data_IF_250403982943
#
_entry.id   IF_250403982943
#
_cell.length_a   1.000
_cell.length_b   1.000
_cell.length_c   1.000
_cell.angle_alpha   90.00
_cell.angle_beta   90.00
_cell.angle_gamma   90.00
#
_symmetry.space_group_name_H-M   'P 1'
#
loop_
_entity.id
_entity.type
_entity.pdbx_description
1 polymer ?
#
# COMPACT_ATOMS: atom_id res chain seq x y z
N UNK A 1 34.96 33.52 0.30
CA UNK A 1 33.49 33.25 0.82
C UNK A 1 33.10 33.20 0.02
N UNK A 2 32.23 31.73 -0.42
CA UNK A 2 31.00 31.64 -1.05
C UNK A 2 29.58 32.00 -0.74
N UNK A 3 29.30 33.24 -1.57
CA UNK A 3 27.91 33.63 -0.93
C UNK A 3 26.99 32.24 -1.39
N UNK A 4 26.25 32.04 -0.51
CA UNK A 4 25.33 31.54 -0.48
C UNK A 4 24.17 31.44 -1.35
N UNK A 5 23.71 31.36 -2.40
CA UNK A 5 22.92 31.28 -3.82
C UNK A 5 21.56 31.40 -2.88
N UNK A 6 20.76 32.20 -2.85
CA UNK A 6 19.06 31.77 -2.00
C UNK A 6 18.60 30.62 -3.08
N UNK A 7 18.15 30.42 -1.77
CA UNK A 7 17.44 28.64 -2.20
C UNK A 7 15.71 28.87 -2.13
N UNK A 8 14.67 28.41 -2.85
CA UNK A 8 13.56 28.06 -3.09
C UNK A 8 13.11 27.03 -2.21
N UNK A 9 13.81 26.23 -2.22
CA UNK A 9 13.11 24.90 -1.45
C UNK A 9 13.77 23.39 -2.41
N UNK A 10 13.46 22.16 -2.19
CA UNK A 10 14.08 21.55 -2.13
C UNK A 10 13.35 20.52 -3.09
N UNK A 11 13.87 19.90 -4.11
CA UNK A 11 13.72 18.59 -4.65
C UNK A 11 13.58 17.36 -3.92
N UNK A 12 12.79 16.20 -3.45
CA UNK A 12 13.08 15.34 -2.64
C UNK A 12 12.79 14.09 -2.75
N UNK A 13 13.24 13.30 -2.72
CA UNK A 13 13.05 11.47 -3.31
C UNK A 13 13.96 10.82 -2.04
N UNK A 14 13.64 9.67 -1.92
CA UNK A 14 14.58 8.51 -0.93
C UNK A 14 14.37 6.94 -1.46
N UNK A 15 15.23 6.49 -0.73
CA UNK A 15 15.12 5.16 -0.99
C UNK A 15 15.41 4.36 0.27
N UNK A 16 14.98 3.27 0.34
CA UNK A 16 14.96 2.34 1.62
C UNK A 16 15.28 1.20 1.19
N UNK A 17 15.94 0.69 0.06
CA UNK A 17 16.26 -0.91 -0.20
C UNK A 17 17.04 -1.19 1.33
N UNK A 18 16.91 -2.78 1.38
CA UNK A 18 17.80 -3.26 2.02
C UNK A 18 17.36 -2.95 3.67
N UNK A 19 16.69 -2.02 4.10
CA UNK A 19 16.17 -1.86 5.79
C UNK A 19 15.20 -3.28 5.70
N UNK A 20 15.58 -3.26 6.76
CA UNK A 20 14.88 -4.39 7.93
C UNK A 20 15.28 -4.27 9.20
N UNK A 21 13.71 -3.90 10.02
CA UNK A 21 14.42 -2.99 11.70
C UNK A 21 13.23 -3.64 12.37
N UNK A 22 13.02 -3.75 13.26
CA UNK A 22 12.27 -3.84 14.84
C UNK A 22 11.03 -3.11 15.21
N UNK A 23 10.32 -3.66 15.33
CA UNK A 23 9.48 -2.60 16.04
C UNK A 23 9.67 -1.48 17.06
N UNK A 24 10.13 -2.01 17.95
CA UNK A 24 11.00 -1.30 19.27
C UNK A 24 12.29 -0.34 18.56
N UNK A 25 12.93 -0.62 17.74
CA UNK A 25 13.53 0.17 17.12
C UNK A 25 13.43 1.31 16.19
N UNK A 26 12.17 0.56 14.99
CA UNK A 26 11.84 2.12 14.63
C UNK A 26 10.78 2.99 15.69
N UNK A 27 10.28 2.46 16.52
CA UNK A 27 9.49 3.09 17.81
C UNK A 27 10.58 4.13 17.57
N UNK A 28 11.77 3.77 18.65
CA UNK A 28 12.63 4.83 19.01
C UNK A 28 13.23 6.05 18.26
N UNK A 29 13.34 5.28 16.75
CA UNK A 29 13.57 5.98 15.71
C UNK A 29 12.91 7.27 15.39
N UNK A 30 11.84 7.02 15.08
CA UNK A 30 10.54 7.52 14.94
C UNK A 30 10.44 8.83 16.28
N UNK A 31 10.45 8.61 17.25
CA UNK A 31 10.11 9.24 18.21
C UNK A 31 11.65 10.21 18.68
N UNK A 32 12.99 9.64 18.31
CA UNK A 32 13.52 10.50 18.45
C UNK A 32 14.09 11.68 17.03
N UNK A 33 12.75 11.58 15.82
CA UNK A 33 13.27 12.45 15.21
C UNK A 33 12.42 13.48 14.92
N UNK A 34 11.20 12.87 16.01
CA UNK A 34 10.23 13.89 16.40
C UNK A 34 8.79 13.52 15.15
N UNK A 35 8.41 12.36 14.81
CA UNK A 35 7.46 11.22 14.06
C UNK A 35 6.58 11.15 14.41
N UNK A 36 6.66 10.66 16.19
CA UNK A 36 6.29 9.29 16.78
C UNK A 36 4.74 8.82 15.97
N UNK A 37 3.73 10.07 15.17
CA UNK A 37 2.54 10.25 15.17
C UNK A 37 2.33 9.21 13.48
N UNK A 38 3.86 9.12 12.49
CA UNK A 38 3.62 8.46 11.97
C UNK A 38 3.76 7.21 11.18
N UNK A 39 4.39 6.28 13.16
CA UNK A 39 4.79 5.20 12.56
C UNK A 39 3.74 4.35 12.37
N UNK A 40 4.60 3.20 11.40
CA UNK A 40 3.33 2.46 10.53
C UNK A 40 3.30 1.24 11.82
N UNK A 41 2.08 1.04 10.91
CA UNK A 41 1.10 0.03 11.74
C UNK A 41 1.77 -1.18 11.77
N UNK A 42 1.74 -2.24 12.39
CA UNK A 42 2.20 -3.51 11.80
C UNK A 42 1.70 -4.41 10.55
N UNK A 43 2.67 -5.11 10.19
CA UNK A 43 2.36 -5.95 9.47
C UNK A 43 0.66 -7.05 9.92
N UNK A 44 0.02 -6.52 8.77
CA UNK A 44 -1.12 -7.43 9.33
C UNK A 44 -0.72 -9.32 9.13
N UNK A 45 -1.58 -9.86 9.86
CA UNK A 45 -1.05 -11.37 9.85
C UNK A 45 -1.02 -11.96 8.18
N UNK A 46 -2.22 -11.56 7.33
CA UNK A 46 -1.64 -11.93 5.98
C UNK A 46 -0.83 -11.30 5.40
N UNK A 47 -0.44 -10.40 5.28
CA UNK A 47 1.06 -9.62 4.81
C UNK A 47 2.63 -10.94 5.71
N UNK A 48 2.03 -10.88 6.89
CA UNK A 48 3.20 -11.27 7.59
C UNK A 48 3.33 -12.79 7.24
N UNK A 49 1.88 -13.44 7.00
CA UNK A 49 2.31 -15.29 6.29
C UNK A 49 2.43 -14.85 4.95
N UNK A 50 2.47 -14.25 4.13
CA UNK A 50 2.66 -13.58 2.64
C UNK A 50 4.15 -13.72 2.36
N UNK A 51 5.26 -13.34 3.72
CA UNK A 51 6.62 -12.88 3.51
C UNK A 51 7.18 -14.11 4.68
N UNK A 52 6.59 -14.74 5.13
CA UNK A 52 6.87 -16.35 5.73
C UNK A 52 7.00 -16.89 4.49
N UNK A 53 5.79 -17.36 3.67
CA UNK A 53 5.83 -17.98 2.32
C UNK A 53 6.77 -18.01 1.60
N UNK A 54 7.18 -16.67 1.51
CA UNK A 54 7.94 -16.47 0.68
C UNK A 54 9.53 -16.76 1.21
N UNK A 55 9.79 -16.30 1.71
CA UNK A 55 10.94 -16.94 2.90
C UNK A 55 11.42 -18.56 2.29
N UNK A 56 10.40 -19.05 3.00
CA UNK A 56 10.28 -20.33 3.30
C UNK A 56 10.28 -20.85 1.73
N UNK A 57 9.84 -20.23 1.15
CA UNK A 57 9.76 -20.72 -0.45
C UNK A 57 11.30 -20.75 -1.37
N UNK A 58 11.99 -19.27 -0.94
CA UNK A 58 13.41 -19.26 -1.48
C UNK A 58 14.12 -20.48 -0.90
N UNK A 59 14.29 -20.24 0.46
CA UNK A 59 14.75 -21.75 1.01
C UNK A 59 14.67 -23.10 0.30
N UNK A 60 13.04 -23.14 1.02
CA UNK A 60 13.22 -25.06 -0.18
C UNK A 60 13.68 -24.37 -1.72
N UNK A 61 14.09 -23.54 -2.76
CA UNK A 61 13.83 -23.53 -3.91
C UNK A 61 15.76 -23.89 -3.97
N UNK A 62 16.03 -23.36 -3.00
CA UNK A 62 17.79 -23.50 -2.94
C UNK A 62 18.26 -24.90 -2.35
N UNK A 63 17.47 -25.60 -1.30
CA UNK A 63 17.53 -26.94 -1.11
C UNK A 63 17.56 -28.04 -2.49
N UNK A 64 16.10 -27.74 -2.62
CA UNK A 64 16.03 -28.42 -4.26
C UNK A 64 17.25 -28.59 -5.66
N UNK A 65 17.30 -27.26 -5.77
CA UNK A 65 18.77 -26.68 -6.43
C UNK A 65 20.18 -27.41 -6.16
N UNK A 66 20.10 -27.47 -5.05
CA UNK A 66 21.72 -28.36 -4.23
C UNK A 66 21.20 -30.13 -4.35
N UNK A 67 20.34 -30.00 -4.23
CA UNK A 67 20.02 -32.08 -4.17
C UNK A 67 20.21 -31.90 -5.79
N UNK A 68 19.28 -31.40 -6.40
CA UNK A 68 19.81 -31.70 -8.32
C UNK A 68 21.17 -31.83 -8.24
N UNK A 69 22.37 -30.76 -7.78
CA UNK A 69 23.06 -30.96 -8.36
C UNK A 69 23.96 -32.33 -7.84
N UNK A 70 23.52 -32.86 -6.36
CA UNK A 70 23.93 -33.52 -5.53
C UNK A 70 24.00 -34.97 -6.54
N UNK A 71 22.53 -34.59 -7.13
CA UNK A 71 21.76 -36.06 -7.80
C UNK A 71 22.64 -36.32 -8.84
N UNK A 72 22.60 -35.71 -9.97
CA UNK A 72 23.32 -35.46 -11.42
C UNK A 72 24.31 -34.64 -11.60
N UNK A 73 25.04 -34.35 -10.74
CA UNK A 73 26.50 -34.12 -10.56
C UNK A 73 26.49 -32.51 -11.20
N UNK A 74 25.50 -32.33 -12.04
CA UNK A 74 25.11 -30.71 -12.82
C UNK A 74 24.18 -29.57 -12.33
N UNK A 75 24.88 -28.32 -12.32
CA UNK A 75 24.02 -27.45 -11.10
C UNK A 75 22.79 -26.86 -12.38
N UNK A 76 21.19 -27.61 -11.25
CA UNK A 76 20.09 -27.41 -11.59
C UNK A 76 20.19 -25.72 -11.77
N UNK A 77 19.39 -25.35 -13.00
CA UNK A 77 18.74 -23.87 -12.98
C UNK A 77 17.97 -23.56 -11.95
N UNK A 78 17.75 -22.56 -11.51
CA UNK A 78 16.73 -21.57 -11.06
C UNK A 78 15.26 -21.93 -11.37
N UNK A 79 15.55 -21.80 -12.77
CA UNK A 79 14.05 -22.06 -13.38
C UNK A 79 13.59 -23.93 -14.14
N UNK A 80 14.55 -24.28 -13.25
CA UNK A 80 13.95 -25.23 -13.62
C UNK A 80 12.96 -26.45 -12.43
N UNK A 81 12.99 -25.90 -11.22
CA UNK A 81 12.08 -25.80 -9.57
C UNK A 81 12.02 -24.71 -9.48
N UNK A 82 10.64 -24.26 -10.02
CA UNK A 82 9.87 -23.30 -9.48
C UNK A 82 8.58 -23.51 -8.52
N UNK A 83 8.96 -22.74 -6.90
CA UNK A 83 7.93 -22.87 -6.16
C UNK A 83 6.89 -21.60 -6.05
N UNK A 84 5.76 -21.27 -6.77
CA UNK A 84 5.21 -20.11 -6.21
C UNK A 84 4.19 -20.33 -5.31
N UNK A 85 3.71 -19.05 -4.64
CA UNK A 85 3.13 -18.92 -3.62
C UNK A 85 1.78 -17.78 -4.49
N UNK A 86 0.61 -18.41 -4.12
CA UNK A 86 -0.69 -18.05 -4.99
C UNK A 86 -1.81 -17.63 -4.33
N UNK A 87 -1.87 -16.15 -4.08
CA UNK A 87 -3.22 -15.88 -3.31
C UNK A 87 -4.79 -16.43 -3.78
N UNK A 88 -5.34 -17.42 -3.01
CA UNK A 88 -6.69 -17.57 -3.20
C UNK A 88 -7.65 -17.10 -2.50
N UNK A 89 -7.83 -15.58 -2.21
CA UNK A 89 -8.83 -14.80 -1.04
C UNK A 89 -9.74 -14.66 -1.54
N UNK A 90 -11.36 -15.00 -1.35
CA UNK A 90 -12.36 -14.26 -1.45
C UNK A 90 -12.64 -13.24 -0.74
N UNK A 91 -13.62 -12.30 -0.87
CA UNK A 91 -14.17 -11.55 0.18
C UNK A 91 -15.24 -12.26 1.31
N UNK A 92 -15.17 -11.60 2.16
CA UNK A 92 -16.10 -12.43 3.20
C UNK A 92 -15.53 -13.58 3.79
N UNK A 93 -14.90 -14.26 3.69
CA UNK A 93 -14.30 -15.65 3.77
C UNK A 93 -13.75 -15.12 5.14
N UNK A 94 -13.74 -16.40 6.43
CA UNK A 94 -12.93 -16.68 7.32
C UNK A 94 -11.64 -16.46 7.53
N UNK A 95 -11.06 -17.13 6.42
CA UNK A 95 -9.81 -17.75 5.98
C UNK A 95 -9.26 -16.30 4.81
N UNK A 96 -7.80 -16.27 5.32
CA UNK A 96 -7.34 -15.61 3.89
C UNK A 96 -6.77 -17.46 3.39
N UNK A 97 -6.40 -17.64 2.37
CA UNK A 97 -6.16 -19.03 1.73
C UNK A 97 -4.67 -18.37 0.93
N UNK A 98 -3.29 -19.26 0.93
CA UNK A 98 -2.41 -19.21 -0.39
C UNK A 98 -1.98 -21.05 -0.75
N UNK A 99 -1.68 -20.84 -1.65
CA UNK A 99 -1.75 -21.89 -2.79
C UNK A 99 -0.28 -22.31 -2.92
N UNK A 100 0.68 -23.35 -2.44
CA UNK A 100 1.86 -23.60 -2.81
C UNK A 100 1.88 -24.53 -4.12
N UNK A 101 2.43 -23.85 -5.35
CA UNK A 101 2.31 -24.56 -6.82
C UNK A 101 3.91 -24.94 -6.53
N UNK A 102 4.29 -26.13 -6.94
CA UNK A 102 5.46 -26.60 -7.40
C UNK A 102 5.19 -26.53 -9.12
N UNK A 103 6.47 -26.09 -9.52
CA UNK A 103 6.79 -26.37 -11.30
C UNK A 103 7.57 -27.08 -11.66
N UNK A 104 7.83 -27.92 -11.91
CA UNK A 104 8.41 -28.46 -12.84
C UNK A 104 8.47 -28.06 -14.06
N UNK A 105 9.80 -27.83 -14.79
CA UNK A 105 9.89 -27.56 -16.44
C UNK A 105 10.54 -28.95 -16.83
N UNK A 106 9.90 -29.81 -17.70
CA UNK A 106 10.83 -30.97 -18.02
C UNK A 106 10.88 -30.54 -19.73
N UNK A 107 12.26 -29.95 -20.05
CA UNK A 107 12.83 -30.11 -21.58
C UNK A 107 12.73 -30.41 -22.24
N UNK A 108 13.34 -32.17 -21.82
CA UNK A 108 13.65 -33.22 -22.83
C UNK A 108 12.02 -33.80 -23.58
N UNK A 109 10.86 -33.38 -22.51
CA UNK A 109 9.74 -33.62 -22.85
C UNK A 109 8.71 -32.99 -23.22
N UNK A 110 8.85 -31.71 -23.19
CA UNK A 110 8.50 -30.20 -23.63
C UNK A 110 7.19 -30.03 -22.31
N UNK A 111 6.99 -30.41 -21.29
CA UNK A 111 6.07 -30.71 -20.44
C UNK A 111 6.25 -29.46 -19.54
N UNK A 112 5.24 -28.96 -18.96
CA UNK A 112 5.28 -28.44 -17.66
C UNK A 112 4.11 -29.11 -16.75
N UNK A 113 4.98 -29.95 -15.81
CA UNK A 113 3.88 -30.04 -14.44
C UNK A 113 4.01 -29.49 -13.35
N UNK A 114 2.57 -29.47 -13.09
CA UNK A 114 1.92 -28.46 -12.15
C UNK A 114 1.10 -29.25 -10.82
N UNK A 115 2.06 -29.28 -9.93
CA UNK A 115 1.66 -30.37 -8.44
C UNK A 115 0.59 -28.80 -7.40
N UNK A 116 0.10 -28.97 -7.20
CA UNK A 116 -0.65 -27.58 -5.93
C UNK A 116 -0.26 -28.39 -5.12
N UNK A 117 1.07 -28.29 -4.24
CA UNK A 117 1.98 -28.97 -3.28
C UNK A 117 1.00 -29.15 -1.96
N UNK A 118 0.74 -27.69 -1.72
CA UNK A 118 -0.01 -27.15 -0.36
C UNK A 118 -0.77 -26.61 -0.57
N UNK A 119 -1.87 -25.89 0.80
CA UNK A 119 -2.57 -24.61 1.10
C UNK A 119 -2.20 -24.42 2.36
N UNK A 120 -1.72 -23.05 2.59
CA UNK A 120 -1.84 -22.39 3.93
C UNK A 120 -2.59 -21.63 4.04
N UNK A 121 -3.55 -21.74 5.22
CA UNK A 121 -4.71 -21.02 5.72
C UNK A 121 -4.26 -20.34 6.61
N UNK A 122 -4.91 -18.89 7.21
CA UNK A 122 -4.98 -18.20 8.08
C UNK A 122 -6.05 -17.28 8.54
N UNK A 123 -6.63 -17.49 9.57
CA UNK A 123 -7.86 -17.24 10.35
C UNK A 123 -7.93 -15.84 10.54
N UNK A 124 -8.63 -14.70 9.69
CA UNK A 124 -8.90 -13.47 9.66
C UNK A 124 -10.10 -13.03 10.69
N UNK A 125 -9.05 -12.56 11.98
CA UNK A 125 -9.14 -12.41 13.11
C UNK A 125 -9.80 -10.71 13.22
N UNK A 126 -11.33 -10.22 14.05
CA UNK A 126 -11.09 -8.92 14.16
C UNK A 126 -9.92 -8.44 15.45
N UNK A 127 -10.13 -7.06 15.16
CA UNK A 127 -9.01 -6.45 16.09
C UNK A 127 -9.34 -6.27 17.83
N UNK A 128 -10.64 -6.95 17.77
CA UNK A 128 -10.86 -7.19 19.20
C UNK A 128 -10.11 -9.09 19.20
N UNK A 129 -10.34 -9.55 18.62
CA UNK A 129 -10.46 -11.18 18.95
C UNK A 129 -8.18 -11.08 18.42
N UNK A 130 -8.06 -10.48 18.15
CA UNK A 130 -6.20 -10.62 18.03
C UNK A 130 -5.62 -10.37 18.92
N UNK A 131 -6.51 -9.38 20.11
CA UNK A 131 -5.43 -8.94 21.28
C UNK A 131 -5.42 -10.70 22.56
N UNK A 132 -6.91 -11.43 22.19
CA UNK A 132 -7.28 -12.21 22.83
C UNK A 132 -5.94 -13.30 22.60
N UNK A 133 -6.41 -13.37 21.51
CA UNK A 133 -5.32 -14.50 20.75
C UNK A 133 -4.85 -14.77 19.68
N UNK A 134 -3.74 -15.54 19.01
CA UNK A 134 -3.60 -15.75 17.47
C UNK A 134 -4.32 -16.20 16.47
N UNK A 135 -4.00 -16.25 15.37
CA UNK A 135 -5.35 -16.55 14.35
C UNK A 135 -4.94 -18.32 14.90
N UNK A 136 -5.72 -18.49 13.99
CA UNK A 136 -5.19 -20.59 13.35
C UNK A 136 -4.82 -20.10 12.03
N UNK A 137 -3.68 -21.09 12.44
CA UNK A 137 -3.16 -21.28 11.52
C UNK A 137 -2.87 -23.28 10.87
N UNK A 138 -3.56 -23.30 9.60
CA UNK A 138 -3.75 -24.69 8.87
C UNK A 138 -3.15 -25.00 7.39
N UNK A 139 -2.02 -25.90 7.70
CA UNK A 139 -1.69 -26.76 6.31
C UNK A 139 -2.79 -27.43 6.10
N UNK A 140 -2.69 -27.74 4.49
CA UNK A 140 -3.67 -29.07 3.84
C UNK A 140 -3.10 -29.49 2.62
N UNK A 141 -2.82 -30.68 2.24
CA UNK A 141 -2.09 -30.81 0.51
C UNK A 141 -3.81 -31.46 0.07
N UNK A 142 -4.66 -31.38 0.46
CA UNK A 142 -6.17 -31.52 -0.64
C UNK A 142 -6.59 -30.72 -1.02
N UNK A 143 -7.18 -30.89 -2.62
CA UNK A 143 -7.29 -30.44 -2.99
C UNK A 143 -9.07 -29.32 -2.93
N UNK A 144 -9.57 -29.45 -1.66
CA UNK A 144 -10.72 -28.86 -1.03
C UNK A 144 -10.80 -29.05 0.35
N UNK A 145 -11.01 -28.23 1.22
CA UNK A 145 -11.34 -29.07 2.85
C UNK A 145 -10.33 -28.67 3.77
N UNK A 146 -10.88 -28.82 5.18
CA UNK A 146 -9.80 -28.61 6.07
C UNK A 146 -9.60 -30.33 6.63
N UNK A 147 -8.89 -30.77 5.95
CA UNK A 147 -8.86 -32.55 6.55
C UNK A 147 -7.01 -33.17 6.61
N UNK A 148 -7.32 -34.52 7.33
CA UNK A 148 -6.68 -34.85 8.37
C UNK A 148 -5.30 -35.36 7.68
N UNK A 149 -4.45 -34.77 7.00
CA UNK A 149 -3.09 -35.03 6.02
C UNK A 149 -1.98 -34.45 7.38
N UNK A 150 -2.47 -35.29 8.53
CA UNK A 150 -2.07 -34.72 10.05
C UNK A 150 -0.56 -33.93 10.16
N UNK A 151 0.24 -35.01 9.35
CA UNK A 151 2.01 -35.25 10.04
C UNK A 151 2.54 -34.06 8.95
N UNK A 152 2.11 -33.94 7.52
CA UNK A 152 3.02 -33.61 6.33
C UNK A 152 2.61 -31.88 6.49
N UNK A 153 1.31 -31.70 6.78
CA UNK A 153 0.40 -30.40 6.89
C UNK A 153 0.85 -29.52 8.29
N UNK A 154 1.41 -30.50 9.05
CA UNK A 154 2.06 -30.26 10.75
C UNK A 154 3.56 -29.55 10.73
N UNK A 155 4.31 -30.69 9.71
CA UNK A 155 5.64 -30.04 9.37
C UNK A 155 5.60 -28.73 9.22
N UNK A 156 4.58 -28.66 7.31
CA UNK A 156 4.98 -27.40 7.10
C UNK A 156 4.51 -26.52 7.93
N UNK A 157 3.53 -26.79 8.84
CA UNK A 157 3.08 -25.58 9.45
C UNK A 157 3.88 -24.63 10.15
N UNK A 158 4.40 -26.07 11.34
CA UNK A 158 5.64 -25.80 12.10
C UNK A 158 7.18 -25.17 11.75
N UNK A 159 7.03 -25.61 10.10
CA UNK A 159 8.53 -24.38 9.55
C UNK A 159 8.07 -23.37 9.34
N UNK A 160 6.70 -22.94 8.95
CA UNK A 160 6.63 -21.53 8.46
C UNK A 160 5.96 -20.87 9.71
N UNK A 161 5.25 -21.19 10.51
CA UNK A 161 4.99 -20.41 11.58
C UNK A 161 6.24 -19.75 12.50
N UNK A 162 7.32 -19.97 12.72
CA UNK A 162 8.47 -19.15 13.49
C UNK A 162 8.60 -17.57 12.26
N UNK A 163 8.42 -18.08 10.95
CA UNK A 163 8.86 -16.90 9.99
C UNK A 163 7.63 -15.97 10.09
N UNK A 164 6.78 -16.50 10.28
CA UNK A 164 5.59 -15.45 10.28
C UNK A 164 5.41 -14.81 11.71
N UNK A 165 5.76 -15.13 13.10
CA UNK A 165 5.75 -14.32 13.92
C UNK A 165 6.92 -13.78 13.73
N UNK A 166 7.91 -13.94 13.00
CA UNK A 166 9.41 -13.03 12.47
C UNK A 166 8.68 -11.64 12.16
N UNK A 167 8.06 -11.96 10.92
CA UNK A 167 7.48 -11.37 9.94
C UNK A 167 6.34 -10.64 10.16
N UNK A 168 5.92 -10.65 11.74
CA UNK A 168 5.31 -9.75 12.20
C UNK A 168 6.16 -8.46 12.99
N UNK A 169 7.16 -8.83 13.65
CA UNK A 169 8.00 -8.15 14.33
C UNK A 169 8.91 -7.04 13.27
N UNK A 170 9.01 -7.65 12.14
CA UNK A 170 10.12 -7.14 11.05
C UNK A 170 9.42 -6.08 9.96
N UNK A 171 9.85 -4.98 10.16
CA UNK A 171 9.57 -4.04 9.33
C UNK A 171 10.45 -3.82 7.81
N UNK A 172 9.55 -3.56 6.74
CA UNK A 172 10.38 -3.96 5.38
C UNK A 172 10.14 -2.67 4.91
N UNK A 173 10.85 -1.97 3.51
CA UNK A 173 11.05 -1.08 2.79
C UNK A 173 9.87 -0.53 2.74
N UNK A 174 8.51 -1.23 2.51
CA UNK A 174 7.08 -0.86 1.59
C UNK A 174 6.43 -0.28 3.00
N UNK A 175 6.67 -1.19 4.22
CA UNK A 175 5.88 -0.66 5.55
C UNK A 175 6.27 0.42 5.58
N UNK A 176 8.08 1.13 5.49
CA UNK A 176 8.06 2.26 6.11
C UNK A 176 8.19 3.54 4.82
N UNK A 177 7.76 2.88 3.60
CA UNK A 177 7.74 3.88 2.58
C UNK A 177 6.68 4.67 2.39
N UNK A 178 5.59 4.16 3.46
CA UNK A 178 4.17 4.58 3.18
C UNK A 178 4.57 5.62 4.51
N UNK A 179 4.93 5.66 5.53
CA UNK A 179 5.06 6.62 6.80
C UNK A 179 5.92 7.70 6.19
N UNK A 180 7.07 7.19 5.57
CA UNK A 180 7.61 8.53 5.04
C UNK A 180 7.04 9.24 4.06
N UNK A 181 6.49 8.57 3.46
CA UNK A 181 5.60 9.54 2.29
C UNK A 181 4.50 10.31 3.37
N UNK A 182 4.07 9.83 4.18
CA UNK A 182 2.77 10.75 5.04
C UNK A 182 3.58 11.67 5.67
N UNK A 183 4.53 11.55 6.16
CA UNK A 183 5.40 12.99 6.88
C UNK A 183 5.31 13.95 5.81
N UNK A 184 5.82 13.74 4.35
CA UNK A 184 6.62 14.17 3.32
C UNK A 184 5.06 15.22 2.74
N UNK A 185 4.07 14.34 2.75
CA UNK A 185 2.63 14.96 2.24
C UNK A 185 2.26 15.60 3.77
N UNK A 186 1.99 15.44 4.69
CA UNK A 186 1.80 16.58 6.08
C UNK A 186 2.92 17.96 5.92
N UNK A 187 3.48 18.18 5.36
CA UNK A 187 4.20 19.21 5.60
C UNK A 187 3.76 20.37 4.13
N UNK A 188 3.23 21.36 4.89
CA UNK A 188 2.08 22.55 4.18
C UNK A 188 2.80 22.25 2.56
N UNK A 189 4.00 22.93 2.39
CA UNK A 189 4.77 23.04 1.74
C UNK A 189 5.05 21.73 0.33
N UNK A 190 4.56 21.00 0.64
CA UNK A 190 5.13 19.49 -0.26
C UNK A 190 3.89 19.35 -1.58
N UNK A 191 4.36 19.43 -2.38
CA UNK A 191 3.85 18.86 -4.12
C UNK A 191 4.68 17.76 -4.63
N UNK A 192 3.66 16.87 -5.07
CA UNK A 192 4.38 16.14 -6.17
C UNK A 192 4.54 16.71 -7.58
N UNK A 193 5.90 16.98 -7.41
CA UNK A 193 6.31 17.60 -8.78
C UNK A 193 6.39 16.92 -10.63
N UNK A 194 6.14 15.36 -10.06
CA UNK A 194 5.85 14.66 -11.23
C UNK A 194 4.59 13.45 -11.16
N UNK A 195 4.00 13.19 -12.00
CA UNK A 195 2.71 12.61 -12.66
C UNK A 195 2.92 11.51 -11.68
N UNK A 196 3.86 10.86 -11.84
CA UNK A 196 3.61 8.90 -11.45
C UNK A 196 4.14 9.56 -9.83
N UNK A 197 4.72 10.80 -9.14
CA UNK A 197 5.20 10.43 -7.95
C UNK A 197 6.45 10.33 -8.04
N UNK A 198 7.19 10.36 -6.67
CA UNK A 198 8.65 9.76 -6.20
C UNK A 198 9.36 10.75 -6.42
N UNK A 199 8.68 12.35 -6.76
CA UNK A 199 9.75 13.23 -6.69
C UNK A 199 8.95 14.65 -5.93
N UNK A 200 8.88 14.92 -4.59
CA UNK A 200 8.27 16.39 -4.62
C UNK A 200 9.25 17.64 -4.35
N UNK A 201 8.79 18.65 -4.50
CA UNK A 201 9.23 19.99 -4.13
C UNK A 201 8.24 20.25 -2.88
N UNK A 202 9.46 20.74 -2.10
CA UNK A 202 8.81 21.53 -0.47
C UNK A 202 9.88 22.68 -0.59
N UNK A 203 8.91 23.95 0.04
CA UNK A 203 9.82 25.21 0.20
C UNK A 203 10.99 25.54 1.05
N UNK A 204 11.73 25.86 1.27
CA UNK A 204 13.12 26.38 1.90
C UNK A 204 12.95 26.60 3.54
N UNK A 205 11.53 26.92 3.63
CA UNK A 205 10.89 26.92 5.19
C UNK A 205 10.73 25.94 6.09
N UNK A 206 10.75 24.43 5.07
CA UNK A 206 10.18 23.33 5.67
C UNK A 206 11.65 22.23 5.96
N UNK A 207 12.78 23.12 5.76
CA UNK A 207 14.36 22.68 5.47
C UNK A 207 14.76 21.78 7.01
N UNK A 208 14.09 22.16 7.99
CA UNK A 208 14.37 21.76 9.52
C UNK A 208 13.59 20.30 9.47
N UNK A 209 12.65 20.49 9.02
CA UNK A 209 11.61 18.80 9.11
C UNK A 209 12.23 17.92 8.01
N UNK A 210 12.69 18.77 6.75
CA UNK A 210 13.54 17.37 5.71
C UNK A 210 14.40 16.92 6.34
N UNK A 211 15.59 17.48 7.18
CA UNK A 211 16.17 17.50 7.84
C UNK A 211 16.31 16.28 8.76
N UNK A 212 14.98 16.37 9.79
CA UNK A 212 14.58 15.41 10.65
C UNK A 212 14.74 13.75 9.78
N UNK A 213 13.63 14.07 8.99
CA UNK A 213 12.97 13.05 7.82
C UNK A 213 14.86 12.11 7.61
N UNK A 214 15.39 13.22 6.85
CA UNK A 214 16.81 12.40 6.31
C UNK A 214 17.68 11.73 7.90
N UNK A 215 17.62 12.33 8.95
CA UNK A 215 18.15 11.67 10.04
C UNK A 215 17.66 10.34 10.12
N UNK A 216 16.11 10.46 10.16
CA UNK A 216 15.63 8.96 10.66
C UNK A 216 15.85 7.88 9.37
N UNK A 217 16.31 8.16 8.02
CA UNK A 217 16.75 7.28 7.15
C UNK A 217 18.05 7.41 7.22
N UNK A 218 18.70 7.89 7.37
CA UNK A 218 20.40 7.16 7.62
C UNK A 218 20.27 6.61 8.99
N UNK A 219 19.31 7.13 10.02
CA UNK A 219 19.47 6.12 11.31
C UNK A 219 19.21 4.66 11.02
N UNK A 220 18.97 4.14 9.88
CA UNK A 220 17.83 3.02 9.38
C UNK A 220 18.27 1.70 9.55
N UNK A 221 18.73 0.56 10.08
CA UNK A 221 19.05 -0.09 9.93
C UNK A 221 19.10 -1.08 8.49
N UNK A 222 20.00 -1.71 7.62
CA UNK A 222 19.80 -2.04 6.67
C UNK A 222 20.94 -3.58 6.46
N UNK A 223 20.35 -4.69 5.68
CA UNK A 223 21.39 -5.93 5.67
C UNK A 223 21.85 -6.20 4.48
N UNK A 224 21.66 -4.84 3.23
CA UNK A 224 21.93 -5.20 1.91
C UNK A 224 23.74 -4.56 1.76
N UNK A 225 24.35 -5.01 1.37
CA UNK A 225 25.81 -4.44 0.64
C UNK A 225 25.08 -3.93 -0.82
N UNK A 226 23.85 -3.68 -1.23
CA UNK A 226 23.80 -3.07 -2.69
C UNK A 226 23.32 -1.76 -2.89
N UNK A 227 23.26 -1.28 -1.90
CA UNK A 227 22.35 0.00 -1.59
C UNK A 227 21.87 0.47 0.00
N UNK A 228 22.65 1.92 0.66
CA UNK A 228 22.07 2.84 1.67
C UNK A 228 20.91 3.01 1.75
N UNK A 229 20.10 3.15 2.74
CA UNK A 229 18.78 4.18 2.90
C UNK A 229 19.14 4.69 2.34
N UNK A 230 18.56 5.96 1.75
CA UNK A 230 19.01 7.41 1.63
C UNK A 230 17.87 8.18 1.33
N UNK A 231 17.77 9.78 2.19
CA UNK A 231 17.05 10.55 1.58
C UNK A 231 17.88 11.91 0.93
N UNK A 232 17.64 11.80 -0.62
CA UNK A 232 18.29 12.97 -1.25
C UNK A 232 17.32 14.40 -1.27
N UNK A 233 17.78 15.67 -1.31
CA UNK A 233 16.95 16.80 -1.02
C UNK A 233 18.23 17.79 -1.99
N UNK A 234 17.63 18.07 -3.00
CA UNK A 234 18.63 18.55 -4.03
C UNK A 234 17.72 20.25 -3.65
N UNK A 235 18.58 20.88 -4.06
CA UNK A 235 18.27 22.63 -3.57
C UNK A 235 18.03 23.12 -5.13
N UNK A 236 17.02 23.95 -5.29
CA UNK A 236 16.49 24.54 -6.50
C UNK A 236 16.88 25.84 -5.85
N UNK A 237 18.01 26.41 -6.54
CA UNK A 237 18.16 28.02 -6.64
C UNK A 237 16.98 28.87 -7.06
N UNK A 238 17.43 30.17 -6.27
CA UNK A 238 16.04 31.49 -6.27
C UNK A 238 16.70 32.23 -7.72
N UNK A 239 16.41 31.15 -9.22
CA UNK A 239 16.61 32.22 -9.93
C UNK A 239 15.33 32.16 -10.79
N UNK A 240 15.13 33.18 -11.88
CA UNK A 240 14.06 33.60 -12.71
C UNK A 240 13.60 32.08 -13.03
N UNK A 241 14.36 31.84 -14.29
CA UNK A 241 14.24 30.40 -14.93
C UNK A 241 14.07 29.36 -14.03
N UNK A 242 14.17 28.79 -13.09
CA UNK A 242 13.95 27.88 -12.17
C UNK A 242 12.71 28.24 -11.08
N UNK A 243 12.26 28.98 -11.29
CA UNK A 243 11.00 29.58 -10.56
C UNK A 243 9.78 29.42 -11.57
N UNK A 244 9.99 29.92 -13.02
CA UNK A 244 9.44 29.22 -14.21
C UNK A 244 9.14 28.05 -14.33
N UNK A 245 10.08 27.46 -14.26
CA UNK A 245 9.47 25.76 -14.51
C UNK A 245 9.24 25.43 -13.71
N UNK A 246 9.95 25.76 -12.23
CA UNK A 246 9.06 24.68 -11.00
C UNK A 246 7.25 25.10 -10.32
N UNK A 247 7.31 26.32 -11.11
CA UNK A 247 5.49 26.87 -11.28
C UNK A 247 5.17 26.10 -12.17
N UNK A 248 5.43 25.76 -13.29
CA UNK A 248 5.23 24.82 -14.06
C UNK A 248 5.07 23.84 -13.60
N UNK A 249 5.91 23.12 -12.93
CA UNK A 249 6.10 21.26 -12.36
C UNK A 249 5.01 21.73 -11.46
N UNK A 250 4.68 22.45 -10.31
CA UNK A 250 3.93 22.73 -8.80
C UNK A 250 2.52 22.65 -9.76
N UNK A 251 1.77 23.84 -10.58
CA UNK A 251 0.46 23.43 -11.34
C UNK A 251 0.20 22.39 -12.00
N UNK A 252 1.17 21.47 -12.80
CA UNK A 252 0.87 20.37 -12.96
C UNK A 252 0.78 19.25 -12.28
N UNK A 253 1.27 19.52 -10.87
CA UNK A 253 1.48 18.70 -9.74
C UNK A 253 0.10 18.61 -9.03
N UNK A 254 -0.67 19.97 -8.81
CA UNK A 254 -2.23 19.73 -8.26
C UNK A 254 -2.64 19.40 -9.40
N UNK A 255 -2.84 20.02 -10.48
CA UNK A 255 -4.38 19.36 -11.81
C UNK A 255 -4.10 17.91 -11.77
N UNK A 256 -2.77 17.28 -11.66
CA UNK A 256 -2.86 15.41 -11.44
C UNK A 256 -3.56 15.51 -10.27
N UNK A 257 -3.57 16.04 -9.07
CA UNK A 257 -3.88 15.52 -7.50
C UNK A 257 -5.55 15.56 -7.73
N UNK A 258 -5.66 16.66 -8.10
CA UNK A 258 -7.20 17.25 -8.60
C UNK A 258 -8.18 16.13 -9.37
N UNK A 259 -7.14 16.09 -10.34
CA UNK A 259 -7.78 14.76 -11.14
C UNK A 259 -7.71 13.22 -10.97
N UNK A 260 -6.65 12.89 -10.08
CA UNK A 260 -6.96 11.73 -9.37
C UNK A 260 -7.92 12.08 -7.80
N UNK A 261 -7.96 12.75 -7.33
CA UNK A 261 -9.73 12.92 -6.48
C UNK A 261 -10.67 12.84 -7.20
N UNK A 262 -10.78 13.38 -8.26
CA UNK A 262 -11.91 13.26 -9.36
C UNK A 262 -12.53 12.09 -9.65
N UNK A 263 -11.09 11.31 -10.44
CA UNK A 263 -11.26 9.66 -10.61
C UNK A 263 -11.58 8.86 -9.72
N UNK A 264 -11.00 9.10 -8.44
CA UNK A 264 -11.27 8.52 -7.35
C UNK A 264 -13.25 8.68 -6.67
N UNK A 265 -13.55 9.79 -7.12
CA UNK A 265 -14.93 10.00 -6.95
C UNK A 265 -16.21 9.17 -8.01
N UNK A 266 -16.03 9.48 -8.82
CA UNK A 266 -16.64 9.07 -9.98
C UNK A 266 -16.40 7.22 -9.80
N UNK A 267 -14.91 6.67 -9.23
CA UNK A 267 -14.95 5.40 -8.84
C UNK A 267 -16.06 4.73 -7.77
N UNK A 268 -16.07 5.56 -7.05
CA UNK A 268 -17.04 5.20 -6.00
C UNK A 268 -18.10 5.44 -6.60
N UNK A 269 -18.83 6.85 -7.17
CA UNK A 269 -19.95 6.55 -7.66
C UNK A 269 -20.52 5.42 -8.68
N UNK A 270 -19.57 4.61 -9.19
CA UNK A 270 -19.49 3.54 -10.47
C UNK A 270 -19.79 2.22 -9.57
N UNK A 271 -19.17 2.58 -8.78
CA UNK A 271 -18.41 1.11 -7.46
C UNK A 271 -20.07 0.29 -6.42
N UNK A 272 -20.59 1.85 -6.15
CA UNK A 272 -21.65 2.30 -4.57
C UNK A 272 -22.93 2.58 -5.09
N UNK A 273 -23.96 1.85 -4.96
CA UNK A 273 -25.45 2.54 -5.00
C UNK A 273 -25.80 3.66 -4.28
N UNK A 274 -25.36 3.94 -2.92
CA UNK A 274 -24.59 5.02 -2.28
C UNK A 274 -23.67 5.25 -1.85
N UNK A 275 -22.97 6.47 -2.02
CA UNK A 275 -21.85 7.13 -1.17
C UNK A 275 -22.21 7.92 0.00
N UNK A 276 -21.68 7.18 1.27
CA UNK A 276 -21.97 8.06 2.49
C UNK A 276 -21.33 9.80 2.45
N UNK A 277 -22.11 10.19 3.01
CA UNK A 277 -21.90 11.55 3.12
C UNK A 277 -20.55 11.88 3.60
N UNK A 278 -20.16 11.58 4.79
CA UNK A 278 -18.94 10.93 5.39
C UNK A 278 -17.58 11.21 4.52
N UNK A 279 -18.27 10.00 3.25
CA UNK A 279 -16.89 9.94 2.60
C UNK A 279 -16.46 11.05 1.47
N UNK A 280 -17.50 11.31 1.35
CA UNK A 280 -17.82 12.58 0.21
C UNK A 280 -17.24 13.65 0.95
N UNK A 281 -17.29 14.14 2.33
CA UNK A 281 -16.69 15.24 2.91
C UNK A 281 -15.41 15.10 3.26
N UNK A 282 -14.77 14.18 3.56
CA UNK A 282 -13.37 13.47 3.02
C UNK A 282 -12.38 14.09 1.90
N UNK A 283 -13.30 13.29 0.95
CA UNK A 283 -12.43 13.62 -0.30
C UNK A 283 -12.82 15.34 -0.51
N UNK A 284 -13.64 16.29 -0.06
CA UNK A 284 -13.76 17.67 0.22
C UNK A 284 -13.14 17.92 0.61
N UNK A 285 -12.17 17.70 2.14
CA UNK A 285 -11.62 18.16 2.52
C UNK A 285 -10.01 18.19 2.56
N UNK A 286 -9.77 16.70 1.10
CA UNK A 286 -8.52 16.60 0.26
C UNK A 286 -8.38 17.95 -0.41
N UNK A 287 -9.52 18.57 -0.92
CA UNK A 287 -9.46 19.10 -2.33
C UNK A 287 -9.48 20.48 -1.78
N UNK A 288 -9.84 20.68 -0.39
CA UNK A 288 -9.27 22.03 0.57
C UNK A 288 -8.18 22.08 0.47
N UNK A 289 -7.52 20.69 1.13
CA UNK A 289 -6.06 21.18 1.52
C UNK A 289 -5.29 21.21 -0.16
N UNK A 290 -5.49 21.06 -1.31
CA UNK A 290 -4.74 21.49 -2.25
C UNK A 290 -5.18 22.55 -2.28
N UNK A 291 -6.09 23.16 -2.27
CA UNK A 291 -6.17 24.97 -1.99
C UNK A 291 -5.37 25.66 -1.62
N UNK A 292 -5.51 25.03 -0.57
CA UNK A 292 -4.61 25.81 0.37
C UNK A 292 -3.16 25.88 0.25
N UNK A 293 -2.65 24.81 -0.54
CA UNK A 293 -1.33 24.64 -0.68
C UNK A 293 -0.67 25.32 -2.42
N UNK A 294 -1.46 25.53 -3.16
CA UNK A 294 -1.79 26.51 -4.01
C UNK A 294 -1.51 27.88 -3.96
N UNK A 295 -2.50 28.23 -2.81
CA UNK A 295 -2.23 29.47 -2.19
C UNK A 295 -0.92 30.04 -1.95
N UNK A 296 -0.17 29.12 -0.99
CA UNK A 296 1.21 29.27 -0.74
C UNK A 296 2.04 29.60 -1.65
N UNK A 297 1.58 28.45 -2.89
CA UNK A 297 2.47 28.66 -4.07
C UNK A 297 2.63 29.77 -4.70
N UNK A 298 1.21 30.41 -4.95
CA UNK A 298 0.71 31.94 -5.86
C UNK A 298 1.77 32.91 -5.05
N UNK A 299 2.36 32.78 -3.56
CA UNK A 299 2.51 34.06 -3.12
C UNK A 299 4.28 33.68 -3.55
N UNK A 300 4.87 32.43 -3.46
CA UNK A 300 6.23 31.88 -3.26
C UNK A 300 6.34 32.22 -4.44
N UNK A 301 5.61 31.45 -5.88
CA UNK A 301 6.16 31.41 -6.96
C UNK A 301 5.52 32.61 -8.11
N UNK A 302 4.62 33.12 -7.95
CA UNK A 302 3.58 33.97 -8.59
C UNK A 302 3.03 33.34 -9.60
N UNK A 303 2.62 32.00 -9.48
CA UNK A 303 1.92 31.32 -10.09
C UNK A 303 0.38 31.04 -10.05
N UNK A 304 -0.30 31.22 -11.66
CA UNK A 304 -1.47 31.44 -12.09
C UNK A 304 -3.00 30.25 -11.24
N UNK A 305 -3.40 31.17 -10.22
CA UNK A 305 -5.00 29.56 -9.93
C UNK A 305 -5.68 29.51 -10.45
N UNK A 306 -6.05 30.26 -12.02
CA UNK A 306 -7.19 30.03 -12.44
C UNK A 306 -7.61 28.47 -13.07
N UNK A 307 -6.66 27.81 -13.17
CA UNK A 307 -7.22 26.15 -13.96
C UNK A 307 -7.19 26.23 -12.45
N UNK A 308 -6.33 25.57 -11.46
CA UNK A 308 -6.51 25.05 -10.66
C UNK A 308 -7.94 25.38 -9.66
N UNK A 309 -8.73 26.58 -9.53
CA UNK A 309 -9.77 27.07 -9.47
C UNK A 309 -11.28 26.31 -9.87
N UNK A 310 -10.80 26.57 -11.18
CA UNK A 310 -11.94 25.69 -12.20
C UNK A 310 -11.81 24.15 -12.08
N UNK A 311 -10.76 23.58 -11.56
CA UNK A 311 -10.41 22.12 -11.60
C UNK A 311 -11.31 21.73 -10.06
N UNK A 312 -11.23 22.77 -9.10
CA UNK A 312 -12.02 22.77 -7.94
C UNK A 312 -13.36 22.93 -8.10
N UNK A 313 -13.91 23.74 -8.70
CA UNK A 313 -15.56 24.08 -8.98
C UNK A 313 -15.52 22.63 -9.47
N UNK A 314 -15.00 21.94 -10.68
CA UNK A 314 -15.76 20.56 -11.16
C UNK A 314 -15.46 19.64 -10.31
N UNK A 315 -14.82 19.55 -9.33
CA UNK A 315 -14.65 18.47 -7.95
C UNK A 315 -16.02 18.65 -7.44
N UNK A 316 -15.86 20.07 -7.04
CA UNK A 316 -17.04 20.36 -6.08
C UNK A 316 -18.01 20.63 -6.58
N UNK A 317 -18.75 20.70 -7.89
CA UNK A 317 -19.64 19.70 -8.49
C UNK A 317 -19.99 18.67 -8.54
N UNK A 318 -18.98 18.01 -9.10
CA UNK A 318 -19.29 16.32 -8.88
C UNK A 318 -19.94 16.13 -7.51
N UNK A 319 -19.08 16.59 -6.53
CA UNK A 319 -19.09 16.09 -5.50
C UNK A 319 -20.68 16.30 -4.78
N UNK A 320 -21.19 17.47 -5.16
CA UNK A 320 -22.73 17.73 -4.95
C UNK A 320 -23.70 17.34 -5.84
N UNK A 321 -23.06 16.84 -7.14
CA UNK A 321 -24.23 16.01 -7.64
C UNK A 321 -24.13 14.61 -7.13
N UNK A 322 -23.42 13.86 -6.12
CA UNK A 322 -23.66 12.23 -5.92
C UNK A 322 -24.22 12.64 -4.46
N UNK A 323 -24.13 13.58 -3.68
CA UNK A 323 -24.94 13.99 -2.94
C UNK A 323 -26.86 14.22 -3.08
N UNK A 324 -26.47 14.96 -4.00
CA UNK A 324 -28.21 14.97 -4.49
C UNK A 324 -28.68 14.70 -5.55
N UNK A 325 -28.14 13.48 -5.70
CA UNK A 325 -28.48 12.27 -7.09
C UNK A 325 -29.69 11.83 -6.19
N UNK A 326 -30.77 10.98 -6.86
CA UNK A 326 -31.98 11.23 -6.23
C UNK A 326 -32.21 9.89 -5.52
N UNK A 327 -32.12 10.51 -3.39
CA UNK A 327 -32.93 9.46 -3.00
C UNK A 327 -34.20 8.76 -3.39
N UNK A 328 -34.62 7.27 -3.52
CA UNK A 328 -35.58 6.85 -3.36
C UNK A 328 -36.37 7.73 -2.46
N UNK A 329 -37.68 8.72 -3.00
CA UNK A 329 -38.66 8.58 -2.11
C UNK A 329 -39.11 7.90 -1.99
N UNK A 330 -39.80 6.46 -0.80
CA UNK A 330 -40.19 5.91 -0.65
C UNK A 330 -41.87 5.54 -1.72
N UNK A 331 -41.80 4.67 -1.76
CA UNK A 331 -43.41 4.00 -2.58
C UNK A 331 -43.73 4.02 -1.40
N UNK A 332 -44.84 4.65 -1.14
CA UNK A 332 -45.72 4.56 -0.58
C UNK A 332 -46.77 3.70 -1.27
N UNK A 333 -46.49 2.37 -1.36
CA UNK A 333 -47.83 1.19 -2.00
C UNK A 333 -49.01 1.15 -0.86
N UNK A 334 -50.03 1.96 -1.18
CA UNK A 334 -51.24 1.38 -1.41
C UNK A 334 -52.04 0.82 -0.62
N UNK A 335 -52.59 1.07 0.11
CA UNK A 335 -53.51 0.27 1.02
C UNK A 335 -53.97 -0.30 -0.26
N UNK A 336 -54.41 -1.77 -0.51
CA UNK A 336 -55.72 -2.62 -1.50
C UNK A 336 -56.42 -3.35 -0.88
N UNK A 337 -57.48 -3.23 -0.86
CA UNK A 337 -58.61 -3.88 -0.14
C UNK A 337 -58.59 -4.82 -0.12
N UNK A 338 -58.55 -5.69 1.07
CA UNK A 338 -59.15 -7.22 0.94
C UNK A 338 -60.73 -7.54 0.46
N UNK A 339 -60.37 -8.26 -0.17
CA UNK A 339 -61.90 -8.64 -1.10
C UNK A 339 -61.60 -9.98 -0.64
N UNK A 340 -62.34 -10.55 0.69
CA UNK A 340 -62.97 -11.80 0.97
C UNK A 340 -63.88 -12.10 0.11
N UNK A 341 -64.00 -13.31 -0.89
CA UNK A 341 -64.53 -14.28 -1.85
C UNK A 341 -64.31 -15.27 -2.21
N UNK A 342 -63.74 -16.29 -0.92
CA UNK A 342 -63.65 -17.99 -1.91
C UNK A 342 -64.85 -18.14 -0.96
N UNK A 343 -65.79 -18.88 -1.79
CA UNK A 343 -66.22 -19.97 -2.25
C UNK A 343 -65.72 -21.39 -1.40
N UNK A 344 -66.68 -22.23 -0.58
CA UNK A 344 -67.73 -22.67 -1.14
C UNK A 344 -67.92 -23.19 -2.62
N UNK A 345 -67.34 -24.79 -2.36
CA UNK A 345 -68.16 -25.47 -3.51
C UNK A 345 -67.44 -26.87 -3.01
N UNK A 346 -68.19 -27.73 -2.65
CA UNK A 346 -69.22 -28.75 -2.72
C UNK A 346 -68.82 -30.09 -3.25
#
# INVERSE_FOLDING_TARGET
MASQLPVLGYNIWWGLRGVRVTREELERLFTRTDFPSFLPEPPSDIEALRRALNAWRKTQQALLVEEHLRRTGKPGRKRDFTILVRSINKRGTKYAVFGLVGEQVDFERLGLRYATEARVLIEKLSPEERTQREPTFIGTTEAEGVIQAQDEARALTDAIRPLWRDAKRIYLPNDISGSILSIVESLPTSVAVRQSGGVYFVAASEAPALLRVKQLLESLPFESDEARPYFLMLPVVDEPRARVELAGAVQRGFLSELQAAGARLADLQSKAKKVSGETIAKHMLTARAIRDRARVYTDLLGMQQEQINQALERLTGQAQQILNGPGDEGEEEGETQETELERAEA
#
